data_IF_246697734162
#
_entry.id   IF_246697734162
#
_cell.length_a   1.000
_cell.length_b   1.000
_cell.length_c   1.000
_cell.angle_alpha   90.00
_cell.angle_beta   90.00
_cell.angle_gamma   90.00
#
_symmetry.space_group_name_H-M   'P 1'
#
loop_
_entity.id
_entity.type
_entity.pdbx_description
1 polymer ?
#
# COMPACT_ATOMS: atom_id res chain seq x y z
N UNK A 1 -15.87 -41.16 2.83
CA UNK A 1 -15.04 -40.81 2.19
C UNK A 1 -14.73 -39.22 1.46
N UNK A 2 -13.90 -38.75 1.69
CA UNK A 2 -13.67 -37.34 1.63
C UNK A 2 -13.03 -37.58 -0.30
N UNK A 3 -13.62 -36.85 -1.03
CA UNK A 3 -12.71 -36.37 -2.51
C UNK A 3 -11.44 -36.20 -2.37
N UNK A 4 -10.70 -36.63 -3.15
CA UNK A 4 -9.18 -36.46 -3.34
C UNK A 4 -9.01 -35.53 -3.60
N UNK A 5 -7.81 -34.73 -3.01
CA UNK A 5 -7.80 -33.76 -3.18
C UNK A 5 -6.28 -33.76 -4.59
N UNK A 6 -5.93 -32.54 -5.44
CA UNK A 6 -4.46 -32.71 -5.68
C UNK A 6 -3.43 -31.83 -5.47
N UNK A 7 -2.43 -32.16 -4.74
CA UNK A 7 -1.51 -31.43 -3.66
C UNK A 7 -0.09 -30.99 -4.65
N UNK A 8 0.09 -29.84 -4.49
CA UNK A 8 1.38 -29.53 -4.99
C UNK A 8 2.38 -28.53 -4.07
N UNK A 9 3.74 -29.00 -3.72
CA UNK A 9 4.55 -28.17 -2.66
C UNK A 9 5.48 -27.13 -3.77
N UNK A 10 5.62 -25.88 -3.05
CA UNK A 10 6.77 -25.14 -3.48
C UNK A 10 7.78 -24.93 -2.15
N UNK A 11 9.18 -24.10 -2.17
CA UNK A 11 9.63 -24.00 -0.98
C UNK A 11 9.98 -24.80 -0.27
N UNK A 12 9.89 -26.50 -0.61
CA UNK A 12 9.90 -27.59 0.30
C UNK A 12 11.26 -28.60 -0.46
N UNK A 13 11.72 -29.31 0.09
CA UNK A 13 12.38 -30.65 -0.51
C UNK A 13 12.05 -31.82 -0.43
N UNK A 14 12.10 -32.75 -1.72
CA UNK A 14 11.84 -33.59 -2.06
C UNK A 14 11.82 -34.94 -1.17
N UNK A 15 12.60 -34.55 -0.35
CA UNK A 15 11.99 -35.70 0.94
C UNK A 15 11.40 -34.83 2.15
N UNK A 16 10.93 -33.88 2.07
CA UNK A 16 10.09 -33.68 2.59
C UNK A 16 10.47 -33.15 3.96
N UNK A 17 12.02 -33.19 4.49
CA UNK A 17 12.31 -32.70 5.44
C UNK A 17 13.06 -31.44 6.07
N UNK A 18 13.16 -30.57 4.82
CA UNK A 18 13.65 -29.02 4.81
C UNK A 18 13.27 -27.93 4.01
N UNK A 19 13.23 -26.85 4.68
CA UNK A 19 12.43 -25.95 4.08
C UNK A 19 13.84 -25.38 2.67
N UNK A 20 13.80 -25.06 1.42
CA UNK A 20 15.16 -25.42 0.70
C UNK A 20 14.55 -24.26 -0.34
N UNK A 21 13.53 -22.98 -0.80
CA UNK A 21 12.96 -22.32 -0.68
C UNK A 21 13.15 -22.32 -2.81
N UNK A 22 13.10 -23.50 -3.21
CA UNK A 22 12.91 -23.47 -5.25
C UNK A 22 11.32 -23.35 -4.95
N UNK A 23 11.65 -22.44 -6.10
CA UNK A 23 10.36 -21.76 -6.98
C UNK A 23 9.95 -23.25 -7.53
N UNK A 24 10.62 -24.33 -8.01
CA UNK A 24 9.80 -25.53 -8.39
C UNK A 24 9.16 -26.28 -7.93
N UNK A 25 7.94 -26.34 -8.43
CA UNK A 25 6.88 -27.10 -7.96
C UNK A 25 7.00 -28.96 -7.90
N UNK A 26 6.45 -29.49 -6.82
CA UNK A 26 6.72 -30.82 -6.32
C UNK A 26 5.41 -31.19 -6.59
N UNK A 27 4.74 -32.24 -7.12
CA UNK A 27 3.82 -32.75 -7.74
C UNK A 27 3.65 -33.80 -6.64
N UNK A 28 2.97 -34.11 -5.72
CA UNK A 28 2.87 -34.95 -5.29
C UNK A 28 1.16 -36.26 -5.43
N UNK A 29 0.39 -35.81 -6.29
CA UNK A 29 -0.51 -36.49 -7.02
C UNK A 29 -1.80 -36.11 -6.08
N UNK A 30 -2.85 -36.89 -6.58
CA UNK A 30 -4.06 -37.04 -5.33
C UNK A 30 -4.01 -37.93 -4.07
N UNK A 31 -4.64 -37.21 -3.39
CA UNK A 31 -4.43 -37.43 -2.00
C UNK A 31 -5.86 -37.44 -1.22
N UNK A 32 -6.24 -38.32 -0.17
CA UNK A 32 -7.29 -38.40 0.84
C UNK A 32 -6.85 -37.84 1.84
N UNK A 33 -7.96 -37.02 2.71
CA UNK A 33 -8.08 -36.46 3.99
C UNK A 33 -7.18 -36.84 4.88
N UNK A 34 -6.48 -38.03 5.00
CA UNK A 34 -5.44 -38.90 5.90
C UNK A 34 -4.22 -39.06 5.53
N UNK A 35 -4.32 -39.01 4.33
CA UNK A 35 -2.44 -39.05 3.76
C UNK A 35 -2.58 -37.18 3.71
N UNK A 36 -3.40 -36.44 3.55
CA UNK A 36 -3.01 -34.87 3.68
C UNK A 36 -2.32 -34.43 5.19
N UNK A 37 -3.55 -35.12 5.88
CA UNK A 37 -3.06 -34.58 7.36
C UNK A 37 -1.63 -35.35 8.02
N UNK A 38 -1.57 -36.32 7.55
CA UNK A 38 -0.22 -37.04 7.79
C UNK A 38 0.88 -35.95 6.99
N UNK A 39 0.56 -35.26 5.65
CA UNK A 39 1.66 -34.71 5.23
C UNK A 39 1.65 -33.29 5.79
N UNK A 40 0.65 -32.38 6.51
CA UNK A 40 0.83 -31.63 7.16
C UNK A 40 1.50 -31.57 8.58
N UNK A 41 1.14 -32.39 9.39
CA UNK A 41 1.89 -32.89 10.44
C UNK A 41 3.52 -32.93 10.09
N UNK A 42 3.94 -33.51 8.68
CA UNK A 42 4.95 -33.96 8.33
C UNK A 42 5.71 -32.60 7.79
N UNK A 43 5.21 -31.30 7.24
CA UNK A 43 5.67 -30.16 6.69
C UNK A 43 5.20 -29.08 7.53
N UNK A 44 4.31 -29.00 8.69
CA UNK A 44 4.04 -28.02 9.53
C UNK A 44 5.12 -27.75 10.45
N UNK A 45 5.99 -28.37 10.96
CA UNK A 45 7.50 -28.12 11.91
C UNK A 45 8.54 -27.01 10.81
N UNK A 46 8.01 -27.38 9.66
CA UNK A 46 9.45 -26.70 9.11
C UNK A 46 9.72 -25.75 9.28
N UNK A 47 11.29 -24.72 9.83
CA UNK A 47 11.26 -23.86 9.69
C UNK A 47 11.76 -22.85 8.12
N UNK A 48 11.37 -22.04 7.93
CA UNK A 48 11.88 -21.49 6.98
C UNK A 48 13.39 -21.21 6.76
N UNK A 49 13.96 -21.32 5.71
CA UNK A 49 15.43 -21.18 5.92
C UNK A 49 16.01 -19.28 6.58
N UNK A 50 16.87 -19.65 7.04
CA UNK A 50 17.48 -18.83 7.57
C UNK A 50 18.70 -17.71 7.00
N UNK A 51 17.94 -16.76 6.19
CA UNK A 51 18.72 -16.43 4.71
C UNK A 51 18.12 -14.91 4.98
N UNK A 52 19.43 -14.30 5.21
CA UNK A 52 19.39 -12.57 4.89
C UNK A 52 20.33 -12.67 3.28
N UNK A 53 18.89 -11.93 2.54
CA UNK A 53 19.36 -11.84 0.71
C UNK A 53 19.43 -12.56 -0.04
N UNK A 54 17.94 -12.61 -0.48
CA UNK A 54 17.42 -13.47 -1.61
C UNK A 54 15.90 -13.43 -2.07
N UNK A 55 15.72 -13.56 -3.40
CA UNK A 55 14.33 -13.24 -3.40
C UNK A 55 14.03 -15.14 -3.12
N UNK A 56 13.12 -15.55 -2.21
CA UNK A 56 13.07 -17.15 -1.81
C UNK A 56 11.34 -17.65 -2.05
N UNK A 57 11.11 -18.64 -2.86
CA UNK A 57 9.87 -18.89 -2.57
C UNK A 57 9.70 -19.97 -1.12
N UNK A 58 8.71 -18.91 -0.24
CA UNK A 58 7.92 -19.56 1.37
C UNK A 58 7.28 -21.24 1.20
N UNK A 59 7.87 -21.77 2.04
CA UNK A 59 7.73 -23.56 1.79
C UNK A 59 5.63 -22.93 1.81
N UNK A 60 5.58 -23.40 0.82
CA UNK A 60 3.98 -23.58 0.07
C UNK A 60 3.18 -24.55 -0.13
N UNK A 61 2.12 -24.77 0.11
CA UNK A 61 0.83 -25.65 -0.54
C UNK A 61 -0.21 -25.36 -1.30
N UNK A 62 -0.24 -25.41 -2.41
CA UNK A 62 -0.99 -25.55 -3.56
C UNK A 62 -2.31 -26.72 -3.26
N UNK A 63 -2.90 -26.57 -2.91
CA UNK A 63 -4.50 -27.69 -3.05
C UNK A 63 -5.65 -27.28 -3.52
N UNK A 64 -5.62 -28.27 -5.12
CA UNK A 64 -6.62 -27.64 -5.67
C UNK A 64 -7.78 -29.12 -5.18
N UNK A 65 -8.89 -28.00 -5.28
CA UNK A 65 -10.25 -28.67 -4.19
C UNK A 65 -11.20 -29.03 -5.68
N UNK A 66 -12.44 -29.04 -5.32
CA UNK A 66 -13.38 -28.88 -6.26
C UNK A 66 -14.18 -27.60 -6.58
N UNK A 67 -13.70 -26.70 -5.18
CA UNK A 67 -14.24 -25.28 -4.77
C UNK A 67 -13.27 -24.39 -5.37
N UNK A 68 -11.83 -24.79 -6.02
CA UNK A 68 -11.15 -23.74 -6.47
C UNK A 68 -9.22 -24.51 -5.91
N UNK A 69 -8.32 -23.39 -6.26
CA UNK A 69 -7.27 -23.51 -6.03
C UNK A 69 -6.79 -23.15 -4.03
N UNK A 70 -6.38 -23.70 -3.71
CA UNK A 70 -6.21 -22.68 -1.99
C UNK A 70 -4.71 -22.88 -1.91
N UNK A 71 -4.06 -21.96 -0.87
CA UNK A 71 -3.02 -21.53 -1.01
C UNK A 71 -2.73 -21.76 0.64
N UNK A 72 -1.82 -22.41 1.04
CA UNK A 72 -1.17 -22.49 2.41
C UNK A 72 0.17 -22.48 2.07
N UNK A 73 0.70 -21.27 3.15
CA UNK A 73 1.86 -21.01 3.40
C UNK A 73 2.37 -22.26 4.70
N UNK A 74 3.34 -22.45 5.52
CA UNK A 74 3.99 -22.71 7.02
C UNK A 74 4.74 -21.54 7.10
N UNK A 75 4.54 -21.90 7.97
CA UNK A 75 5.57 -20.89 9.41
C UNK A 75 5.26 -21.06 10.88
N UNK A 76 6.13 -21.10 11.71
CA UNK A 76 6.17 -20.89 12.90
C UNK A 76 4.86 -21.96 13.42
N UNK A 77 5.34 -23.22 13.12
CA UNK A 77 4.45 -24.38 13.62
C UNK A 77 3.35 -24.43 13.01
N UNK A 78 2.59 -23.72 11.98
CA UNK A 78 1.72 -23.60 11.53
C UNK A 78 1.30 -23.52 10.64
N UNK A 79 0.11 -22.84 9.58
CA UNK A 79 -0.41 -23.11 8.17
C UNK A 79 -0.86 -22.04 7.95
N UNK A 80 -0.49 -20.92 7.34
CA UNK A 80 -1.41 -19.75 6.86
C UNK A 80 -2.05 -19.63 5.75
N UNK A 81 -3.14 -19.65 6.05
CA UNK A 81 -4.75 -19.78 4.73
C UNK A 81 -4.51 -18.11 3.98
N UNK A 82 -3.92 -18.46 2.87
CA UNK A 82 -3.57 -17.11 2.25
C UNK A 82 -4.79 -16.16 1.74
N UNK A 83 -6.06 -16.92 1.18
CA UNK A 83 -7.10 -16.75 0.95
C UNK A 83 -8.06 -15.79 2.16
N UNK A 84 -7.97 -16.76 3.11
CA UNK A 84 -8.67 -16.17 4.63
C UNK A 84 -7.44 -15.09 5.36
N UNK A 85 -6.49 -15.02 5.12
CA UNK A 85 -4.83 -14.23 5.62
C UNK A 85 -4.91 -14.88 7.60
N UNK A 86 -5.34 -15.91 7.77
CA UNK A 86 -5.74 -16.68 8.71
C UNK A 86 -4.42 -18.01 9.64
N UNK A 87 -4.41 -18.27 10.84
CA UNK A 87 -3.80 -19.10 10.85
C UNK A 87 -4.59 -20.41 11.09
N UNK A 88 -4.14 -21.42 10.53
CA UNK A 88 -5.06 -22.68 10.87
C UNK A 88 -4.37 -23.99 10.92
N UNK A 89 -4.72 -24.51 12.09
CA UNK A 89 -4.17 -26.08 12.28
C UNK A 89 -4.46 -26.74 11.16
N UNK A 90 -3.55 -28.52 11.65
CA UNK A 90 -3.55 -28.96 9.96
C UNK A 90 -5.16 -29.77 10.11
N UNK A 91 -6.20 -30.29 11.09
CA UNK A 91 -7.29 -30.05 11.29
C UNK A 91 -8.29 -29.11 10.82
N UNK A 92 -8.22 -27.92 10.62
CA UNK A 92 -8.98 -27.00 10.26
C UNK A 92 -8.63 -26.74 8.80
N UNK A 93 -7.60 -26.63 7.96
CA UNK A 93 -6.98 -26.62 6.77
C UNK A 93 -7.86 -28.00 6.30
N UNK A 94 -7.91 -29.11 6.85
CA UNK A 94 -8.84 -30.05 6.19
C UNK A 94 -10.24 -29.78 6.09
N UNK A 95 -10.82 -28.96 6.97
CA UNK A 95 -12.00 -29.13 7.12
C UNK A 95 -12.49 -27.31 6.05
N UNK A 96 -11.45 -26.69 5.87
CA UNK A 96 -10.97 -25.44 4.89
C UNK A 96 -11.14 -25.79 3.42
N UNK A 97 -10.36 -27.79 3.25
CA UNK A 97 -10.39 -28.05 1.58
C UNK A 97 -11.81 -29.16 1.50
N UNK A 98 -12.18 -29.17 2.47
CA UNK A 98 -13.42 -29.85 2.61
C UNK A 98 -14.79 -29.19 2.20
N UNK A 99 -14.55 -27.88 2.53
CA UNK A 99 -15.88 -26.51 2.39
C UNK A 99 -16.73 -26.87 3.64
N UNK A 100 -16.19 -27.43 4.57
CA UNK A 100 -17.04 -27.76 5.88
C UNK A 100 -16.70 -26.01 6.88
N UNK A 101 -15.48 -25.66 6.64
CA UNK A 101 -14.63 -24.75 7.34
C UNK A 101 -15.69 -23.20 6.79
N UNK A 102 -16.63 -23.03 7.60
CA UNK A 102 -17.11 -21.28 7.22
C UNK A 102 -16.18 -20.19 8.34
N UNK A 103 -14.79 -20.11 7.52
CA UNK A 103 -14.00 -19.09 8.15
C UNK A 103 -14.62 -17.60 8.92
N UNK A 104 -15.76 -17.22 8.08
CA UNK A 104 -16.51 -16.11 8.88
C UNK A 104 -16.64 -16.29 10.63
N UNK A 105 -17.41 -17.91 10.39
CA UNK A 105 -18.03 -18.58 11.77
C UNK A 105 -17.07 -18.33 12.87
N UNK A 106 -16.01 -19.02 12.72
CA UNK A 106 -14.38 -18.77 13.61
C UNK A 106 -14.28 -17.83 14.11
N UNK A 107 -14.08 -16.55 12.77
CA UNK A 107 -13.57 -15.28 13.15
C UNK A 107 -14.52 -14.41 14.56
N UNK A 108 -15.64 -15.01 14.25
CA UNK A 108 -16.92 -14.14 14.96
C UNK A 108 -17.11 -14.65 16.12
N UNK A 109 -16.37 -16.02 16.69
CA UNK A 109 -16.46 -17.38 17.45
C UNK A 109 -14.82 -16.68 18.08
N UNK A 110 -13.73 -16.76 17.59
CA UNK A 110 -12.95 -16.07 18.52
C UNK A 110 -12.29 -14.72 18.91
N UNK A 111 -13.56 -13.71 18.61
CA UNK A 111 -13.49 -12.33 18.72
C UNK A 111 -14.44 -12.97 20.24
N UNK A 112 -15.36 -13.42 19.94
CA UNK A 112 -16.72 -13.77 21.07
C UNK A 112 -15.71 -14.21 22.34
N UNK A 113 -14.90 -14.97 22.19
CA UNK A 113 -13.91 -15.51 23.33
C UNK A 113 -12.68 -14.35 24.07
N UNK A 114 -12.63 -14.21 23.04
CA UNK A 114 -11.63 -12.76 23.55
C UNK A 114 -12.41 -11.57 24.34
N UNK A 115 -13.36 -11.92 24.52
CA UNK A 115 -13.94 -10.56 25.72
C UNK A 115 -14.16 -9.28 24.33
N UNK A 116 -14.10 -9.41 23.38
CA UNK A 116 -14.13 -8.43 22.45
C UNK A 116 -16.20 -8.85 22.00
N UNK A 117 -17.10 -7.85 22.37
CA UNK A 117 -18.62 -8.06 22.05
C UNK A 117 -18.09 -8.42 20.45
N UNK A 118 -19.13 -9.07 19.85
CA UNK A 118 -19.05 -8.90 18.49
C UNK A 118 -19.77 -8.07 18.02
N UNK A 119 -19.04 -6.99 17.35
CA UNK A 119 -19.40 -5.81 16.33
C UNK A 119 -20.65 -6.75 15.27
N UNK A 120 -21.34 -6.25 15.87
CA UNK A 120 -22.99 -7.00 14.61
C UNK A 120 -22.65 -6.44 13.32
N UNK A 121 -22.37 -7.91 12.79
CA UNK A 121 -22.33 -7.61 11.39
C UNK A 121 -23.45 -7.24 10.52
N UNK A 122 -23.61 -5.68 10.05
CA UNK A 122 -24.89 -5.27 9.86
C UNK A 122 -24.64 -3.90 10.30
N UNK A 123 -23.77 -3.26 10.92
CA UNK A 123 -23.71 -1.83 11.43
C UNK A 123 -22.25 -1.47 11.72
N UNK A 124 -21.65 -1.48 10.99
CA UNK A 124 -21.00 0.01 11.56
C UNK A 124 -21.27 0.74 12.21
N UNK A 125 -21.25 0.73 13.33
CA UNK A 125 -21.64 2.37 14.05
C UNK A 125 -21.24 3.23 12.73
N UNK A 126 -22.43 3.67 12.09
CA UNK A 126 -22.03 5.25 11.21
C UNK A 126 -21.86 5.65 12.69
N UNK A 127 -20.59 6.30 12.64
CA UNK A 127 -20.19 7.35 14.13
C UNK A 127 -20.89 8.24 14.09
N UNK A 128 -21.84 8.43 15.18
CA UNK A 128 -22.91 9.15 15.41
C UNK A 128 -22.54 10.80 14.95
N UNK A 129 -23.19 10.82 13.68
CA UNK A 129 -22.42 12.26 12.86
C UNK A 129 -21.61 13.03 13.44
N UNK A 130 -20.54 12.78 13.71
CA UNK A 130 -19.40 13.57 14.11
C UNK A 130 -18.93 15.15 13.72
N UNK A 131 -19.57 16.68 14.42
CA UNK A 131 -19.21 17.49 13.74
C UNK A 131 -18.31 17.71 13.74
N UNK A 132 -17.86 18.08 12.39
CA UNK A 132 -16.13 18.69 12.32
C UNK A 132 -15.43 19.65 13.03
N UNK A 133 -16.56 20.39 13.40
CA UNK A 133 -16.06 21.43 14.16
C UNK A 133 -16.27 21.49 15.53
N UNK A 134 -15.98 20.46 16.47
CA UNK A 134 -15.78 19.59 17.57
C UNK A 134 -14.65 19.31 17.72
N UNK A 135 -13.62 18.81 16.54
CA UNK A 135 -12.65 18.20 16.42
C UNK A 135 -11.28 19.41 17.26
N UNK A 136 -10.51 19.19 17.61
CA UNK A 136 -9.35 20.15 18.01
C UNK A 136 -8.14 20.10 17.02
N UNK A 137 -8.31 21.27 15.93
CA UNK A 137 -7.14 21.12 15.36
C UNK A 137 -6.23 22.28 15.62
N UNK A 138 -6.71 22.74 16.87
CA UNK A 138 -5.72 23.85 17.31
C UNK A 138 -4.50 23.45 18.15
N UNK A 139 -3.40 24.86 18.31
CA UNK A 139 -2.14 24.31 18.37
C UNK A 139 -2.03 23.10 19.70
N UNK A 140 -2.65 23.21 20.75
CA UNK A 140 -3.24 22.48 21.94
C UNK A 140 -3.31 21.11 21.51
N UNK A 141 -3.84 20.72 20.18
CA UNK A 141 -3.26 19.20 19.92
C UNK A 141 -2.37 18.51 19.44
N UNK A 142 -2.27 17.47 19.69
CA UNK A 142 -0.95 16.95 19.12
C UNK A 142 -1.05 16.76 17.62
N UNK A 143 -0.11 17.29 17.18
CA UNK A 143 0.22 17.37 15.05
C UNK A 143 1.43 17.97 14.77
N UNK A 144 1.53 17.88 13.29
CA UNK A 144 2.50 17.84 12.69
C UNK A 144 1.80 18.30 11.56
N UNK A 145 3.20 19.39 11.06
CA UNK A 145 2.96 20.06 9.52
C UNK A 145 4.48 19.40 8.68
N UNK A 146 4.20 18.92 7.51
CA UNK A 146 4.39 18.44 6.04
C UNK A 146 4.39 19.77 5.09
N UNK A 147 5.15 20.00 4.34
CA UNK A 147 5.55 20.15 3.19
C UNK A 147 5.04 19.61 1.80
N UNK A 148 3.90 19.80 1.71
CA UNK A 148 3.36 18.46 0.45
C UNK A 148 3.35 19.14 -1.09
N UNK A 149 3.11 18.59 -2.22
CA UNK A 149 2.96 19.17 -3.36
C UNK A 149 0.88 19.69 -3.05
N UNK A 150 0.77 20.96 -3.58
CA UNK A 150 -0.89 20.62 -3.50
C UNK A 150 -1.41 20.39 -4.16
N UNK A 151 -0.93 19.55 -5.41
CA UNK A 151 -1.53 18.81 -6.53
C UNK A 151 -0.63 18.18 -7.39
N UNK A 152 -0.99 17.23 -8.24
CA UNK A 152 -0.02 16.40 -9.42
C UNK A 152 0.21 17.41 -10.49
N UNK A 153 -0.63 18.25 -10.56
CA UNK A 153 -0.45 19.64 -11.76
C UNK A 153 0.46 20.73 -11.41
N UNK A 154 0.61 20.62 -9.83
CA UNK A 154 2.02 21.16 -9.46
C UNK A 154 3.21 20.86 -9.52
N UNK A 155 3.09 19.45 -9.27
CA UNK A 155 4.61 18.74 -9.23
C UNK A 155 4.79 18.84 -11.09
N UNK A 156 4.34 18.20 -11.38
CA UNK A 156 4.19 18.37 -12.91
C UNK A 156 5.05 19.57 -13.99
N UNK A 157 4.24 20.66 -13.87
CA UNK A 157 4.71 21.52 -14.25
C UNK A 157 6.21 22.47 -13.44
N UNK A 158 6.59 21.70 -12.08
CA UNK A 158 7.65 22.29 -11.91
C UNK A 158 8.69 21.84 -11.84
N UNK A 159 8.50 20.87 -12.82
CA UNK A 159 9.67 19.47 -13.10
C UNK A 159 9.50 19.88 -14.44
N UNK A 160 8.54 19.62 -15.34
CA UNK A 160 8.20 19.67 -16.91
C UNK A 160 8.79 21.09 -17.64
N UNK A 161 8.19 22.04 -16.77
CA UNK A 161 8.86 23.56 -17.55
C UNK A 161 10.05 23.95 -17.59
N UNK A 162 10.73 23.60 -16.33
CA UNK A 162 12.28 23.99 -16.31
C UNK A 162 13.22 23.04 -17.54
N UNK A 163 12.93 21.99 -17.54
CA UNK A 163 13.47 20.83 -18.46
C UNK A 163 13.13 21.31 -19.60
N UNK A 164 11.78 21.38 -19.96
CA UNK A 164 11.79 22.11 -21.69
C UNK A 164 12.44 23.56 -21.91
N UNK A 165 12.31 24.18 -20.85
CA UNK A 165 12.92 25.71 -21.01
C UNK A 165 14.66 25.70 -21.08
N UNK A 166 14.93 24.84 -20.72
CA UNK A 166 16.28 23.88 -20.35
C UNK A 166 16.87 23.38 -21.90
N UNK A 167 15.83 22.83 -22.52
CA UNK A 167 15.96 21.72 -23.82
C UNK A 167 15.93 22.56 -25.09
N UNK A 168 14.45 23.31 -24.84
CA UNK A 168 14.35 23.77 -26.53
C UNK A 168 14.45 25.22 -26.19
N UNK A 169 15.69 26.08 -25.64
CA UNK A 169 15.56 27.08 -25.37
C UNK A 169 17.14 27.54 -25.22
N UNK A 170 17.53 26.67 -23.54
CA UNK A 170 18.85 27.47 -23.30
C UNK A 170 19.64 26.54 -24.28
N UNK A 171 19.93 25.33 -24.41
CA UNK A 171 20.69 24.33 -25.28
C UNK A 171 20.78 24.70 -26.52
N UNK A 172 19.62 25.11 -27.38
CA UNK A 172 19.47 25.51 -28.97
C UNK A 172 20.29 27.02 -29.17
N UNK A 173 19.69 28.04 -27.80
CA UNK A 173 20.08 29.33 -27.97
C UNK A 173 21.77 29.22 -27.33
N UNK A 174 22.59 28.37 -26.97
CA UNK A 174 24.11 28.10 -26.80
C UNK A 174 24.53 27.60 -28.06
N UNK A 175 24.07 26.33 -28.23
CA UNK A 175 24.28 26.22 -30.00
C UNK A 175 24.16 27.09 -31.02
N UNK A 176 23.68 28.09 -31.08
CA UNK A 176 23.44 29.74 -32.15
C UNK A 176 24.24 30.15 -31.78
N UNK A 177 24.76 30.21 -30.53
CA UNK A 177 26.00 31.83 -30.25
C UNK A 177 27.07 30.76 -30.89
N UNK A 178 27.13 29.43 -30.08
CA UNK A 178 29.25 29.29 -30.74
C UNK A 178 28.69 28.89 -32.48
N UNK A 179 27.54 28.32 -32.94
CA UNK A 179 27.72 27.90 -34.89
C UNK A 179 27.86 29.18 -35.43
N UNK A 180 27.20 30.02 -35.25
CA UNK A 180 26.87 30.87 -36.57
C UNK A 180 27.78 32.28 -36.88
N UNK A 181 28.52 32.26 -35.47
CA UNK A 181 29.15 34.02 -35.65
C UNK A 181 28.52 35.02 -35.16
N UNK A 182 29.15 36.04 -34.72
CA UNK A 182 28.45 37.18 -34.42
C UNK A 182 26.91 37.53 -35.42
N UNK A 183 26.64 37.17 -36.26
CA UNK A 183 25.50 37.53 -37.13
C UNK A 183 23.89 37.01 -36.22
N UNK A 184 23.95 35.57 -35.88
CA UNK A 184 22.99 35.16 -35.15
C UNK A 184 23.06 35.16 -33.71
N UNK A 185 24.07 35.58 -33.41
CA UNK A 185 24.41 35.51 -31.83
C UNK A 185 23.45 36.31 -30.85
N UNK A 186 22.97 36.98 -31.15
CA UNK A 186 22.13 37.81 -30.52
C UNK A 186 20.64 37.41 -30.58
N UNK A 187 20.15 36.16 -31.66
CA UNK A 187 19.24 34.96 -31.60
C UNK A 187 18.86 34.61 -30.46
N UNK A 188 20.53 33.67 -30.74
CA UNK A 188 20.84 32.57 -29.25
C UNK A 188 20.87 33.26 -27.88
N UNK A 189 21.37 34.47 -27.80
CA UNK A 189 21.38 35.47 -26.38
C UNK A 189 19.80 35.63 -25.84
N UNK A 190 19.13 36.03 -26.86
CA UNK A 190 17.65 35.96 -26.62
C UNK A 190 17.15 34.79 -26.17
N UNK A 191 17.07 33.59 -26.70
CA UNK A 191 16.91 31.91 -26.28
C UNK A 191 17.33 31.26 -25.27
N UNK A 192 18.28 31.88 -24.74
CA UNK A 192 19.06 31.51 -23.45
C UNK A 192 18.23 32.17 -22.66
N UNK A 193 18.64 33.80 -22.48
CA UNK A 193 17.81 34.74 -21.56
C UNK A 193 16.40 34.36 -21.10
N UNK A 194 15.47 33.98 -22.14
CA UNK A 194 13.97 33.81 -22.06
C UNK A 194 14.05 32.12 -21.29
N UNK A 195 14.91 31.13 -21.62
CA UNK A 195 15.04 29.93 -20.91
C UNK A 195 15.83 29.86 -19.75
N UNK A 196 16.77 30.93 -19.52
CA UNK A 196 16.84 31.09 -18.11
C UNK A 196 15.87 31.91 -16.74
N UNK A 197 14.72 32.55 -17.55
CA UNK A 197 13.84 33.15 -16.87
C UNK A 197 12.77 32.40 -16.60
N UNK A 198 12.21 31.35 -17.52
CA UNK A 198 11.64 30.17 -17.55
C UNK A 198 12.03 29.31 -16.70
N UNK A 199 13.30 28.98 -16.11
CA UNK A 199 13.72 28.20 -15.20
C UNK A 199 13.59 29.09 -13.94
N UNK A 200 14.48 30.30 -13.77
CA UNK A 200 14.13 31.17 -12.49
C UNK A 200 12.33 31.04 -12.24
N UNK A 201 11.60 31.06 -12.68
CA UNK A 201 10.25 31.44 -12.64
C UNK A 201 9.55 29.64 -12.08
N UNK A 202 10.44 28.76 -12.56
CA UNK A 202 10.01 27.21 -12.00
C UNK A 202 10.39 27.49 -10.63
N UNK A 203 11.63 28.06 -10.17
CA UNK A 203 11.96 28.14 -8.51
C UNK A 203 10.36 28.55 -7.96
N UNK A 204 9.65 30.14 -8.56
CA UNK A 204 8.49 30.18 -8.26
C UNK A 204 7.53 29.19 -7.72
N UNK A 205 7.12 28.69 -8.98
CA UNK A 205 5.89 27.17 -8.64
C UNK A 205 6.72 26.16 -7.61
N UNK A 206 8.03 25.92 -7.37
CA UNK A 206 8.52 25.32 -6.37
C UNK A 206 8.02 25.77 -4.63
N UNK A 207 8.14 26.91 -4.74
CA UNK A 207 7.48 27.78 -3.35
C UNK A 207 5.91 27.39 -3.38
N UNK A 208 5.76 28.10 -4.43
CA UNK A 208 3.77 28.06 -4.16
C UNK A 208 3.22 26.59 -4.29
N UNK A 209 4.13 26.56 -5.34
CA UNK A 209 3.44 24.73 -5.52
C UNK A 209 3.17 23.77 -4.35
N UNK A 210 4.06 24.30 -3.32
CA UNK A 210 3.99 23.19 -2.13
C UNK A 210 3.22 24.26 -1.08
N UNK A 211 2.21 23.38 -0.19
CA UNK A 211 1.50 23.62 0.68
C UNK A 211 1.42 22.52 2.26
N UNK A 212 1.49 23.65 3.17
CA UNK A 212 1.63 22.62 4.26
C UNK A 212 0.26 22.33 4.73
N UNK A 213 0.53 20.57 4.69
CA UNK A 213 -0.46 19.62 5.44
C UNK A 213 -0.11 19.68 6.87
N UNK A 214 -1.38 19.93 7.26
CA UNK A 214 -0.97 19.46 8.72
C UNK A 214 -2.20 18.21 9.13
N UNK A 215 -1.33 17.05 10.02
CA UNK A 215 -2.11 16.39 10.56
C UNK A 215 -2.14 15.76 11.97
N UNK A 216 -2.83 15.35 12.87
CA UNK A 216 -2.70 15.87 14.14
C UNK A 216 -4.12 14.31 14.63
N UNK A 217 -4.23 13.98 16.15
CA UNK A 217 -5.15 13.24 16.42
C UNK A 217 -5.64 14.17 17.80
N UNK A 218 -7.18 14.39 17.90
CA UNK A 218 -7.57 14.80 18.88
C UNK A 218 -8.32 13.73 19.58
N UNK A 219 -7.75 13.39 21.09
CA UNK A 219 -7.81 12.53 21.51
C UNK A 219 -9.12 12.56 22.33
N UNK A 220 -10.23 13.41 22.32
CA UNK A 220 -10.98 14.28 23.44
C UNK A 220 -12.19 13.92 22.61
N UNK A 221 -12.20 13.71 20.97
CA UNK A 221 -13.23 13.08 20.25
C UNK A 221 -12.43 11.92 19.53
N UNK A 222 -11.23 11.15 20.18
CA UNK A 222 -10.92 10.17 19.59
C UNK A 222 -10.65 9.96 17.93
N UNK A 223 -10.50 11.01 17.26
CA UNK A 223 -10.11 11.10 16.05
C UNK A 223 -9.04 11.39 15.68
N UNK A 224 -8.56 11.22 14.56
CA UNK A 224 -7.54 11.63 13.78
C UNK A 224 -8.02 12.30 12.57
N UNK A 225 -6.91 13.45 12.42
CA UNK A 225 -7.63 14.39 11.00
C UNK A 225 -6.57 14.69 10.47
N UNK A 226 -6.64 15.58 9.20
CA UNK A 226 -5.39 15.53 7.88
C UNK A 226 -6.33 16.85 7.40
N UNK A 227 -5.43 17.91 7.60
CA UNK A 227 -5.83 19.40 6.48
C UNK A 227 -5.12 19.64 5.74
N UNK A 228 -5.28 19.66 4.27
CA UNK A 228 -4.87 19.88 3.24
C UNK A 228 -5.48 21.63 2.73
N UNK A 229 -3.73 22.32 2.23
CA UNK A 229 -3.95 23.33 1.76
C UNK A 229 -5.29 23.52 0.63
N UNK A 230 -6.10 24.22 1.14
CA UNK A 230 -7.59 24.50 0.30
C UNK A 230 -8.65 23.82 0.46
N UNK A 231 -8.30 22.50 1.51
CA UNK A 231 -9.58 21.32 1.61
C UNK A 231 -9.96 21.22 2.55
N UNK A 232 -11.48 20.54 3.11
CA UNK A 232 -11.72 20.20 4.15
C UNK A 232 -10.58 20.03 4.70
N UNK A 233 -11.64 19.76 6.21
CA UNK A 233 -10.72 19.17 7.30
C UNK A 233 -11.38 17.12 6.70
N UNK A 234 -10.57 16.57 6.28
CA UNK A 234 -10.54 15.48 6.78
C UNK A 234 -10.47 14.62 7.97
N UNK A 235 -11.01 13.54 8.25
CA UNK A 235 -10.99 12.76 9.50
C UNK A 235 -11.42 11.52 9.68
N UNK A 236 -10.89 10.74 10.42
CA UNK A 236 -11.27 9.19 10.83
C UNK A 236 -11.64 9.19 12.42
N UNK A 237 -12.56 9.02 12.43
CA UNK A 237 -12.89 8.32 14.20
C UNK A 237 -12.31 6.90 14.24
N UNK A 238 -12.50 6.89 15.82
CA UNK A 238 -11.71 5.73 16.28
C UNK A 238 -10.31 5.70 16.35
N UNK A 239 -9.51 6.59 16.80
CA UNK A 239 -8.13 6.53 16.67
C UNK A 239 -7.18 5.65 17.68
N UNK A 240 -8.30 6.17 18.56
CA UNK A 240 -7.73 4.31 19.82
C UNK A 240 -7.76 3.24 19.10
N UNK A 241 -8.19 3.01 18.24
CA UNK A 241 -8.35 1.42 17.33
C UNK A 241 -7.23 1.61 16.14
N UNK A 242 -6.58 2.19 16.24
CA UNK A 242 -5.51 1.99 14.91
C UNK A 242 -3.66 1.69 15.49
N UNK A 243 -3.66 0.41 14.71
CA UNK A 243 -2.34 -0.15 15.13
C UNK A 243 -0.95 0.73 14.38
N UNK A 244 -1.27 0.68 13.50
CA UNK A 244 -0.64 1.55 12.39
C UNK A 244 -0.77 2.04 11.22
N UNK A 245 -0.47 2.44 10.58
CA UNK A 245 0.20 2.97 9.45
C UNK A 245 0.70 2.62 8.16
N UNK A 246 0.15 2.11 6.90
CA UNK A 246 1.33 1.77 5.75
C UNK A 246 0.74 2.44 4.54
N UNK A 247 1.69 2.71 3.64
CA UNK A 247 1.54 3.27 2.14
C UNK A 247 0.70 2.51 1.22
N UNK A 248 -0.12 2.96 0.57
CA UNK A 248 -0.43 1.80 -0.34
C UNK A 248 0.02 2.84 -1.79
N UNK A 249 -0.05 2.17 -2.85
CA UNK A 249 0.52 3.04 -4.58
C UNK A 249 -0.83 2.67 -4.90
N UNK A 250 -1.72 3.58 -5.19
CA UNK A 250 -3.11 3.54 -5.83
C UNK A 250 -2.64 3.85 -7.10
N UNK A 251 -3.81 3.50 -8.55
CA UNK A 251 -3.27 3.74 -9.85
C UNK A 251 -5.15 3.81 -10.24
N UNK A 252 -4.96 5.12 -11.26
CA UNK A 252 -6.38 5.48 -11.92
C UNK A 252 -6.16 5.48 -13.23
N UNK A 253 -7.08 4.46 -13.60
CA UNK A 253 -7.17 4.97 -15.29
C UNK A 253 -7.64 6.10 -15.70
N UNK A 254 -6.83 7.06 -16.31
CA UNK A 254 -7.57 8.74 -16.78
C UNK A 254 -8.03 7.78 -18.00
N UNK A 255 -7.80 6.85 -18.73
CA UNK A 255 -8.33 6.42 -20.19
C UNK A 255 -7.63 6.46 -21.11
N UNK A 256 -7.58 6.62 -22.44
CA UNK A 256 -6.46 6.14 -23.25
C UNK A 256 -6.26 7.37 -24.11
N UNK A 257 -4.51 7.84 -24.03
CA UNK A 257 -3.96 8.42 -24.92
C UNK A 257 -3.98 7.85 -25.90
N UNK A 258 -4.22 8.37 -27.43
CA UNK A 258 -4.01 8.33 -28.65
C UNK A 258 -2.18 8.33 -29.33
N UNK A 259 -1.05 7.94 -29.08
CA UNK A 259 0.06 8.12 -29.19
C UNK A 259 -0.01 7.61 -31.09
N UNK A 260 1.55 7.91 -31.31
CA UNK A 260 2.08 7.36 -32.78
C UNK A 260 1.58 5.83 -32.57
N UNK A 261 2.03 5.31 -31.91
CA UNK A 261 1.75 3.99 -32.06
C UNK A 261 0.70 3.21 -31.22
N UNK A 262 -0.33 3.93 -31.55
CA UNK A 262 -1.48 3.23 -30.80
C UNK A 262 -1.89 3.85 -29.53
N UNK A 263 -3.11 3.27 -28.77
CA UNK A 263 -3.53 3.56 -27.51
C UNK A 263 -2.82 3.35 -26.84
N UNK A 264 -2.59 4.16 -25.43
CA UNK A 264 -1.79 3.87 -24.47
C UNK A 264 -3.02 4.42 -23.23
N UNK A 265 -3.07 3.35 -22.37
CA UNK A 265 -3.52 3.81 -21.54
C UNK A 265 -2.96 4.78 -20.28
N UNK A 266 -3.02 6.06 -20.08
CA UNK A 266 -3.02 7.07 -19.10
C UNK A 266 -2.90 6.55 -17.36
N UNK A 267 -2.00 6.29 -17.03
CA UNK A 267 -2.56 5.63 -15.54
C UNK A 267 -1.80 7.32 -15.01
N UNK A 268 -2.95 7.46 -13.74
CA UNK A 268 -1.89 8.25 -12.75
C UNK A 268 -1.78 7.76 -11.85
N UNK A 269 -0.83 7.75 -10.70
CA UNK A 269 -0.21 7.10 -9.96
C UNK A 269 -0.77 8.28 -8.46
N UNK A 270 -0.81 7.82 -7.34
CA UNK A 270 -0.54 8.54 -6.35
C UNK A 270 -0.46 7.35 -4.90
N UNK A 271 -0.24 7.93 -3.65
CA UNK A 271 0.34 7.15 -2.74
C UNK A 271 -0.87 7.53 -1.60
N UNK A 272 -1.33 6.54 -1.17
CA UNK A 272 -2.81 6.91 -0.04
C UNK A 272 -1.81 5.92 1.35
N UNK A 273 -1.81 6.80 2.36
CA UNK A 273 -1.92 6.27 3.68
C UNK A 273 -3.20 5.86 3.96
N UNK A 274 -2.72 4.21 4.56
CA UNK A 274 -3.61 3.49 5.12
C UNK A 274 -3.60 2.93 6.63
N UNK A 275 -4.37 2.98 7.39
CA UNK A 275 -4.35 2.22 8.67
C UNK A 275 -4.65 1.12 8.88
N UNK A 276 -4.22 0.42 9.83
CA UNK A 276 -5.14 -0.87 10.22
C UNK A 276 -5.36 -0.79 11.75
N UNK A 277 -6.45 -1.54 11.82
CA UNK A 277 -7.37 -1.64 13.17
C UNK A 277 -7.18 -2.52 13.95
N UNK A 278 -7.98 -2.27 15.00
CA UNK A 278 -7.82 -3.74 15.65
C UNK A 278 -9.24 -4.54 15.52
N UNK A 279 -10.33 -3.49 15.04
CA UNK A 279 -10.99 -4.15 14.43
C UNK A 279 -11.06 -4.82 12.71
N UNK A 280 -10.54 -4.30 12.66
CA UNK A 280 -10.16 -4.29 10.89
C UNK A 280 -9.38 -5.39 10.31
N UNK A 281 -8.86 -6.13 9.94
CA UNK A 281 -7.77 -6.66 9.17
C UNK A 281 -7.58 -6.02 7.84
N UNK A 282 -8.71 -5.64 7.45
CA UNK A 282 -8.45 -4.28 5.82
C UNK A 282 -7.63 -3.27 6.44
N UNK A 283 -7.04 -2.96 5.29
CA UNK A 283 -6.32 -1.40 5.68
C UNK A 283 -7.45 -0.75 5.01
N UNK A 284 -7.72 0.62 5.87
CA UNK A 284 -8.19 1.71 5.85
C UNK A 284 -7.89 3.10 4.99
N UNK A 285 -8.15 3.30 4.14
CA UNK A 285 -7.65 5.16 3.57
C UNK A 285 -7.80 5.87 4.76
N UNK A 286 -6.66 6.47 5.23
CA UNK A 286 -6.85 7.56 6.04
C UNK A 286 -7.16 8.86 5.03
N UNK A 287 -8.64 9.69 5.32
CA UNK A 287 -9.39 10.61 4.38
C UNK A 287 -8.02 11.95 4.43
N UNK A 288 -8.38 12.34 3.16
CA UNK A 288 -7.15 13.58 2.74
C UNK A 288 -5.40 12.46 3.04
N UNK A 289 -5.54 11.38 3.69
CA UNK A 289 -4.17 10.97 3.29
C UNK A 289 -3.38 10.58 2.20
N UNK A 290 -3.79 11.54 0.83
CA UNK A 290 -3.45 11.01 -0.42
C UNK A 290 -2.05 12.07 -1.31
N UNK A 291 -0.77 11.73 -1.11
CA UNK A 291 0.03 12.10 -1.86
C UNK A 291 0.20 12.34 -3.26
N UNK A 292 1.20 13.09 -3.70
CA UNK A 292 1.50 12.32 -5.07
C UNK A 292 3.10 12.19 -5.05
N UNK A 293 3.96 12.36 -3.73
CA UNK A 293 4.97 11.18 -3.75
C UNK A 293 4.69 10.38 -2.75
N UNK A 294 5.37 9.89 -3.46
CA UNK A 294 5.83 8.43 -2.16
C UNK A 294 6.53 9.26 -0.99
N UNK A 295 7.31 9.92 -0.78
CA UNK A 295 8.33 9.94 0.18
C UNK A 295 6.90 11.16 1.34
N UNK A 296 6.62 11.96 0.55
CA UNK A 296 5.49 12.45 1.39
C UNK A 296 4.68 11.66 1.86
N UNK A 297 4.35 10.85 1.52
CA UNK A 297 3.19 9.73 2.40
C UNK A 297 3.77 8.73 2.91
N UNK A 298 4.53 8.31 2.72
CA UNK A 298 6.03 7.78 4.35
C UNK A 298 6.31 8.40 5.21
N UNK A 299 6.59 9.93 4.85
CA UNK A 299 6.54 11.45 6.11
C UNK A 299 5.43 11.29 6.76
N UNK A 300 4.39 11.41 6.31
CA UNK A 300 2.56 11.72 6.47
C UNK A 300 2.68 10.18 7.45
N UNK A 301 3.07 9.35 7.24
CA UNK A 301 2.63 7.54 7.50
C UNK A 301 3.56 7.69 9.44
N UNK A 302 4.79 8.16 9.51
CA UNK A 302 6.09 8.48 10.49
C UNK A 302 5.23 8.99 10.92
N UNK A 303 4.87 10.45 10.70
CA UNK A 303 4.32 11.64 11.83
C UNK A 303 3.23 11.13 12.09
N UNK A 304 2.21 10.50 12.08
CA UNK A 304 0.74 10.34 12.55
C UNK A 304 1.07 8.82 13.58
N UNK A 305 2.18 7.65 13.03
CA UNK A 305 2.36 6.85 13.84
C UNK A 305 3.08 7.35 15.25
N UNK A 306 4.21 8.39 15.19
CA UNK A 306 4.65 9.47 16.43
C UNK A 306 3.75 9.93 16.97
N UNK A 307 2.64 10.33 16.35
CA UNK A 307 1.70 11.21 17.50
C UNK A 307 0.68 9.68 17.95
N UNK A 308 0.57 8.39 17.66
CA UNK A 308 -0.35 7.33 18.42
C UNK A 308 0.59 6.81 19.43
N UNK A 309 2.20 6.74 19.46
CA UNK A 309 2.96 6.69 20.26
C UNK A 309 2.75 7.42 21.23
N UNK A 310 2.21 8.65 21.50
CA UNK A 310 2.50 9.42 22.43
C UNK A 310 1.42 9.73 23.55
N UNK A 311 0.26 8.78 23.16
CA UNK A 311 -1.18 8.30 23.63
C UNK A 311 -0.52 8.02 25.39
#
# INVERSE_FOLDING_TARGET
>A
MGVPVKVTLQGISRDLKSANGSHDPIELGPMDSDQLFALLNQVAPLKPPDLNAGDFCPPTFLVETPSGLQTFTVGDRRVYHLESESWVGPTEMIQVISGQFNTRARLAQDQAAAGVAPATPGALPTDPDLDPRTIETGPSAPQFSLKVWRGEGWRTSAIAIPLLALTLMVVPGFLLIFANGGREAWLGAGLVLVGALCVGLSALLWVFGKGRLRAGVDWRTNTIWVLRPGQKLAYESNAANILGFTVNRRTKNMGRVRTRNGYRNSVKVWFEVVCKRTTSEHLMPVNGGSCVAKGEADDLARGLEGLLRRR
#
